data_IF_074620810746
#
_entry.id   IF_074620810746
#
_cell.length_a   1.000
_cell.length_b   1.000
_cell.length_c   1.000
_cell.angle_alpha   90.00
_cell.angle_beta   90.00
_cell.angle_gamma   90.00
#
_symmetry.space_group_name_H-M   'P 1'
#
loop_
_entity.id
_entity.type
_entity.pdbx_description
1 polymer ?
#
# COMPACT_ATOMS: atom_id res chain seq x y z
N UNK A 1 7.01 2.72 26.35
CA UNK A 1 5.99 3.43 25.54
C UNK A 1 4.66 2.52 25.40
N UNK A 2 4.01 3.20 26.03
CA UNK A 2 2.22 2.21 26.15
C UNK A 2 1.63 1.87 24.55
N UNK A 3 2.51 2.82 23.56
CA UNK A 3 1.93 2.74 22.28
C UNK A 3 3.29 3.15 20.91
N UNK A 4 2.84 2.98 19.80
CA UNK A 4 3.80 3.05 18.62
C UNK A 4 2.85 3.20 17.58
N UNK A 5 3.77 4.43 16.74
CA UNK A 5 3.04 4.43 15.86
C UNK A 5 3.97 3.40 14.95
N UNK A 6 2.95 2.46 14.03
CA UNK A 6 3.47 1.59 12.87
C UNK A 6 2.40 1.47 11.93
N UNK A 7 2.97 0.75 10.57
CA UNK A 7 1.94 0.06 9.78
C UNK A 7 1.40 -1.51 10.40
N UNK A 8 0.57 -1.76 10.48
CA UNK A 8 -0.31 -2.93 10.62
C UNK A 8 0.44 -3.95 10.38
N UNK A 9 1.06 -4.14 8.97
CA UNK A 9 1.57 -5.27 8.79
C UNK A 9 3.25 -5.37 8.09
N UNK A 10 3.60 -4.55 9.24
CA UNK A 10 5.37 -4.72 9.24
C UNK A 10 5.90 -4.49 11.10
N UNK A 11 5.71 -3.36 11.63
CA UNK A 11 5.66 -3.70 13.24
C UNK A 11 5.10 -4.52 13.72
N UNK A 12 4.02 -4.81 13.68
CA UNK A 12 2.85 -5.64 14.46
C UNK A 12 3.50 -7.33 14.66
N UNK A 13 4.29 -8.04 13.09
CA UNK A 13 5.14 -8.68 12.93
C UNK A 13 6.46 -8.53 13.32
N UNK A 14 7.27 -7.84 13.46
CA UNK A 14 8.57 -7.56 14.25
C UNK A 14 8.50 -7.42 15.89
N UNK A 15 7.62 -6.94 16.12
CA UNK A 15 7.53 -6.80 17.82
C UNK A 15 6.74 -8.27 18.12
N UNK A 16 5.98 -9.18 17.47
CA UNK A 16 5.68 -10.30 17.88
C UNK A 16 7.18 -11.08 17.19
N UNK A 17 7.62 -11.10 16.74
CA UNK A 17 9.20 -11.85 16.45
C UNK A 17 10.16 -11.42 17.47
N UNK A 18 10.42 -10.16 18.09
CA UNK A 18 11.31 -10.04 19.04
C UNK A 18 10.89 -10.44 20.49
N UNK A 19 9.55 -10.31 21.07
CA UNK A 19 8.89 -10.35 21.72
C UNK A 19 8.18 -11.90 22.28
N UNK A 20 7.82 -11.81 21.47
CA UNK A 20 7.03 -13.41 21.63
C UNK A 20 5.31 -12.92 21.66
N UNK A 21 5.07 -11.75 22.10
CA UNK A 21 3.91 -11.03 22.58
C UNK A 21 3.20 -10.44 21.08
N UNK A 22 1.38 -10.59 21.19
CA UNK A 22 0.95 -9.99 20.40
C UNK A 22 0.55 -8.84 20.55
N UNK A 23 0.94 -7.88 19.30
CA UNK A 23 0.56 -6.66 19.11
C UNK A 23 -0.98 -6.19 18.67
N UNK A 24 -1.47 -5.44 19.66
CA UNK A 24 -3.16 -4.97 19.10
C UNK A 24 -2.94 -3.40 18.84
N UNK A 25 -3.74 -3.53 17.26
CA UNK A 25 -3.64 -2.74 16.44
C UNK A 25 -4.88 -1.79 16.47
N UNK A 26 -4.77 -0.31 17.29
CA UNK A 26 -5.31 0.64 17.01
C UNK A 26 -5.51 1.21 15.79
N UNK A 27 -6.38 0.93 14.50
CA UNK A 27 -6.23 1.42 13.64
C UNK A 27 -6.71 2.99 12.98
N UNK A 28 -6.26 3.62 12.43
CA UNK A 28 -6.85 5.06 12.28
C UNK A 28 -8.35 4.85 11.73
N UNK A 29 -8.13 4.00 10.28
CA UNK A 29 -9.29 3.60 9.36
C UNK A 29 -10.90 3.32 10.27
N UNK A 30 -10.27 1.97 11.89
CA UNK A 30 -11.68 2.29 12.49
C UNK A 30 -12.17 3.11 13.33
N UNK A 31 -11.61 4.48 13.26
CA UNK A 31 -11.94 6.29 13.64
C UNK A 31 -12.12 7.00 12.44
N UNK A 32 -12.53 6.61 11.10
CA UNK A 32 -12.86 7.34 10.02
C UNK A 32 -12.07 7.76 9.55
N UNK A 33 -10.67 7.87 9.70
CA UNK A 33 -9.50 8.22 9.20
C UNK A 33 -9.01 7.40 8.09
N UNK A 34 -9.18 7.99 6.50
CA UNK A 34 -9.13 6.64 5.81
C UNK A 34 -8.22 7.59 4.55
N UNK A 35 -6.65 7.41 3.82
CA UNK A 35 -6.10 7.75 3.29
C UNK A 35 -5.53 6.92 2.14
N UNK A 36 -5.16 7.52 1.04
CA UNK A 36 -4.26 6.39 -0.09
C UNK A 36 -2.86 6.74 0.41
N UNK A 37 -2.24 5.85 1.34
CA UNK A 37 -1.06 5.68 2.06
C UNK A 37 0.09 5.73 1.54
N UNK A 38 0.06 4.18 1.05
CA UNK A 38 1.56 4.12 -0.50
C UNK A 38 0.73 3.73 -1.58
N UNK A 39 2.05 4.09 -2.51
CA UNK A 39 1.66 3.63 -3.81
C UNK A 39 3.46 3.74 -4.62
N UNK A 40 3.29 3.15 -5.84
CA UNK A 40 4.25 3.66 -6.56
C UNK A 40 4.58 5.25 -7.08
N UNK A 41 5.76 5.59 -7.20
CA UNK A 41 6.21 6.91 -7.06
C UNK A 41 7.30 7.06 -7.99
N UNK A 42 6.95 8.19 -8.93
CA UNK A 42 7.79 8.31 -10.19
C UNK A 42 7.98 9.35 -10.70
N UNK A 43 9.02 9.82 -11.50
CA UNK A 43 9.40 11.23 -11.76
C UNK A 43 8.27 11.31 -12.74
N UNK A 44 7.78 12.54 -12.97
CA UNK A 44 6.21 12.83 -14.06
C UNK A 44 6.98 12.75 -15.24
N UNK A 45 8.23 13.56 -15.40
CA UNK A 45 9.45 13.17 -16.99
C UNK A 45 9.54 12.18 -16.97
N UNK A 46 9.75 11.27 -16.44
CA UNK A 46 10.47 10.00 -16.68
C UNK A 46 9.43 9.20 -16.95
N UNK A 47 8.42 9.24 -16.32
CA UNK A 47 6.93 8.50 -16.64
C UNK A 47 6.57 8.74 -18.15
N UNK A 48 6.52 10.26 -18.68
CA UNK A 48 6.22 10.27 -20.14
C UNK A 48 7.33 9.86 -21.05
N UNK A 49 8.74 10.31 -20.62
CA UNK A 49 9.44 9.54 -21.64
C UNK A 49 9.56 8.15 -21.92
N UNK A 50 9.37 7.45 -20.71
CA UNK A 50 9.56 5.91 -20.64
C UNK A 50 8.18 4.80 -20.41
N UNK A 51 6.96 5.36 -21.03
CA UNK A 51 5.62 5.12 -21.07
C UNK A 51 5.37 3.40 -21.54
N UNK A 52 5.96 3.42 -22.02
CA UNK A 52 5.83 1.79 -22.31
C UNK A 52 6.74 0.78 -21.36
N UNK A 53 7.65 1.26 -20.67
CA UNK A 53 8.63 0.46 -19.44
C UNK A 53 7.67 0.78 -18.36
N UNK A 54 7.07 1.54 -18.11
CA UNK A 54 6.34 1.79 -16.68
C UNK A 54 4.82 0.97 -16.99
N UNK A 55 4.48 0.91 -18.25
CA UNK A 55 3.29 0.14 -18.15
C UNK A 55 3.45 -1.38 -18.03
N UNK A 56 4.48 -1.54 -18.68
CA UNK A 56 4.75 -2.93 -18.25
C UNK A 56 5.62 -3.38 -16.99
N UNK A 57 6.15 -2.48 -15.79
CA UNK A 57 6.46 -2.89 -14.80
C UNK A 57 5.55 -2.73 -14.01
N UNK A 58 4.35 -1.94 -13.92
CA UNK A 58 2.67 -1.69 -13.81
C UNK A 58 2.16 -3.20 -13.91
N UNK A 59 2.16 -3.21 -15.06
CA UNK A 59 1.66 -4.94 -15.34
C UNK A 59 2.43 -6.19 -14.47
N UNK A 60 3.44 -5.97 -14.84
CA UNK A 60 4.23 -6.96 -14.00
C UNK A 60 4.06 -7.42 -12.69
N UNK A 61 3.94 -5.76 -11.84
CA UNK A 61 3.78 -5.39 -10.68
C UNK A 61 2.18 -5.58 -10.29
N UNK A 62 1.00 -5.95 -11.04
CA UNK A 62 -0.22 -5.90 -10.60
C UNK A 62 -0.13 -7.52 -10.59
N UNK A 63 0.34 -8.20 -11.41
CA UNK A 63 0.47 -9.68 -11.45
C UNK A 63 0.39 -9.95 -10.03
N UNK A 64 2.05 -9.77 -9.98
CA UNK A 64 2.68 -9.87 -8.52
C UNK A 64 2.03 -10.00 -7.35
N UNK A 65 0.43 -8.80 -7.13
CA UNK A 65 0.04 -8.75 -6.47
C UNK A 65 -1.25 -9.85 -6.18
N UNK A 66 -1.70 -9.73 -7.95
CA UNK A 66 -2.50 -10.60 -7.79
C UNK A 66 -2.85 -12.53 -7.48
N UNK A 67 -1.28 -12.17 -7.38
CA UNK A 67 -0.30 -13.96 -7.37
C UNK A 67 -0.63 -13.69 -5.68
N UNK A 68 0.23 -13.00 -4.89
CA UNK A 68 0.14 -12.86 -3.27
C UNK A 68 -0.76 -13.08 -3.28
N UNK A 69 -1.85 -12.43 -3.69
CA UNK A 69 -3.69 -12.30 -3.17
C UNK A 69 -3.86 -13.95 -3.26
N UNK A 70 -3.58 -15.11 -4.00
CA UNK A 70 -3.94 -16.00 -4.19
C UNK A 70 -3.32 -17.26 -3.70
N UNK A 71 -2.34 -16.64 -3.18
CA UNK A 71 -1.05 -17.82 -2.44
C UNK A 71 -0.06 -17.20 -1.51
N UNK A 72 -0.88 -16.17 -0.67
CA UNK A 72 0.35 -15.20 0.20
C UNK A 72 1.46 -15.95 0.89
N UNK A 73 1.07 -17.73 1.38
CA UNK A 73 2.40 -18.18 1.48
C UNK A 73 3.31 -18.56 0.61
N UNK A 74 3.49 -18.82 -0.60
CA UNK A 74 4.08 -19.00 -1.57
C UNK A 74 4.46 -17.43 -1.54
N UNK A 75 3.84 -16.43 -1.35
CA UNK A 75 4.15 -14.72 -1.68
C UNK A 75 5.73 -14.31 -0.75
N UNK A 76 5.28 -15.11 0.65
CA UNK A 76 6.74 -14.82 1.88
C UNK A 76 7.95 -15.88 1.70
N UNK A 77 7.32 -17.17 0.72
CA UNK A 77 8.60 -17.95 0.76
C UNK A 77 9.67 -17.33 -0.31
N UNK A 78 8.74 -16.62 -1.38
CA UNK A 78 9.84 -16.12 -2.36
C UNK A 78 10.96 -14.95 -1.57
N UNK A 79 10.16 -14.24 -0.23
CA UNK A 79 11.03 -13.32 0.10
C UNK A 79 12.02 -14.27 0.88
N UNK A 80 12.08 -15.33 1.20
CA UNK A 80 13.27 -16.22 1.91
C UNK A 80 14.13 -16.83 0.87
N UNK A 81 13.91 -16.90 -0.38
CA UNK A 81 14.41 -17.73 -1.10
C UNK A 81 15.19 -16.57 -1.96
N UNK A 82 14.92 -15.33 -2.23
CA UNK A 82 15.74 -14.08 -2.51
C UNK A 82 16.73 -13.87 -1.37
N UNK A 83 16.09 -14.03 0.11
CA UNK A 83 16.96 -12.70 1.01
C UNK A 83 16.74 -14.33 2.26
N UNK A 84 17.57 -14.88 2.82
CA UNK A 84 17.21 -15.82 3.67
C UNK A 84 16.92 -15.48 5.34
N UNK A 85 17.70 -14.02 5.05
CA UNK A 85 17.99 -13.24 6.68
C UNK A 85 16.36 -12.39 6.82
N UNK A 86 15.54 -12.23 5.91
CA UNK A 86 14.43 -11.68 5.18
C UNK A 86 13.29 -11.51 6.63
N UNK A 87 13.63 -12.66 7.83
CA UNK A 87 12.28 -12.86 8.18
C UNK A 87 11.90 -14.17 8.72
N UNK A 88 10.52 -14.40 10.05
CA UNK A 88 10.13 -15.92 9.71
C UNK A 88 8.83 -16.02 8.44
N UNK A 89 8.97 -17.63 8.14
CA UNK A 89 8.53 -17.70 7.30
C UNK A 89 6.02 -17.38 7.95
N UNK A 90 6.19 -17.40 9.02
CA UNK A 90 5.11 -17.28 9.98
C UNK A 90 4.59 -16.17 9.83
N UNK A 91 5.26 -14.99 10.21
CA UNK A 91 5.06 -13.72 10.68
C UNK A 91 4.89 -12.80 9.06
N UNK A 92 5.81 -13.10 8.22
CA UNK A 92 6.13 -12.93 6.67
C UNK A 92 4.56 -13.17 6.01
N UNK A 93 3.93 -14.35 6.47
CA UNK A 93 2.68 -14.95 5.81
C UNK A 93 1.50 -13.86 6.11
N UNK A 94 1.72 -13.57 7.13
CA UNK A 94 0.23 -13.08 8.46
C UNK A 94 0.68 -11.44 7.81
N UNK A 95 1.88 -11.04 7.03
CA UNK A 95 2.24 -9.78 7.02
C UNK A 95 1.64 -9.70 5.56
N UNK A 96 1.56 -10.08 4.34
CA UNK A 96 0.57 -10.58 3.63
C UNK A 96 -1.08 -10.21 3.81
N UNK A 97 -1.47 -11.21 4.68
CA UNK A 97 -2.70 -11.58 5.14
C UNK A 97 -3.19 -10.07 5.58
N UNK A 98 -2.17 -9.53 6.44
CA UNK A 98 -2.99 -7.80 6.53
C UNK A 98 -2.62 -7.09 5.91
N UNK A 99 -2.01 -7.17 4.82
CA UNK A 99 -1.68 -6.39 3.48
C UNK A 99 -3.01 -6.25 1.93
N UNK A 100 -2.88 -7.41 2.26
CA UNK A 100 -4.13 -7.52 0.97
C UNK A 100 -5.15 -6.78 0.80
N UNK A 101 -5.57 -7.42 2.08
CA UNK A 101 -7.13 -6.06 2.31
C UNK A 101 -6.90 -4.52 1.78
N UNK A 102 -5.82 -4.01 2.43
CA UNK A 102 -5.57 -2.88 1.69
C UNK A 102 -5.38 -2.66 0.46
N UNK A 103 -5.47 -2.98 -0.98
CA UNK A 103 -5.27 -2.94 -1.53
C UNK A 103 -6.11 -2.84 -2.13
N UNK A 104 -7.75 -2.50 -2.01
CA UNK A 104 -8.84 -2.00 -2.49
C UNK A 104 -9.47 -1.32 -1.55
N UNK A 105 -10.38 -0.56 -1.45
CA UNK A 105 -11.07 0.34 -0.98
C UNK A 105 -12.47 -0.37 -1.12
N UNK A 106 -13.44 0.23 -0.57
CA UNK A 106 -15.16 -0.45 -1.21
C UNK A 106 -15.26 0.30 -2.43
N UNK A 107 -14.99 1.76 -3.15
CA UNK A 107 -15.20 1.76 -4.02
C UNK A 107 -14.57 1.32 -5.35
N UNK A 108 -13.22 0.50 -5.19
CA UNK A 108 -12.48 -0.16 -5.89
C UNK A 108 -12.54 -1.81 -5.75
N UNK A 109 -12.96 -1.93 -5.21
CA UNK A 109 -13.49 -3.38 -4.87
C UNK A 109 -13.55 -4.50 -5.73
N UNK A 110 -13.71 -4.16 -6.86
CA UNK A 110 -14.12 -5.03 -8.00
C UNK A 110 -12.98 -4.57 -9.18
N UNK A 111 -11.92 -3.84 -9.08
CA UNK A 111 -10.89 -3.49 -9.85
C UNK A 111 -9.74 -3.93 -9.50
N UNK A 112 -8.99 -4.15 -10.15
CA UNK A 112 -7.43 -4.39 -10.12
C UNK A 112 -6.56 -3.76 -9.05
N UNK A 113 -5.93 -4.42 -8.35
CA UNK A 113 -4.69 -3.82 -7.24
C UNK A 113 -4.42 -2.39 -7.71
N UNK A 114 -3.81 -1.22 -6.96
CA UNK A 114 -3.43 0.03 -7.11
C UNK A 114 -3.94 0.81 -7.78
N UNK A 115 -5.42 0.32 -8.26
CA UNK A 115 -6.53 1.59 -8.51
C UNK A 115 -6.92 2.16 -7.42
N UNK A 116 -7.23 3.78 -7.84
CA UNK A 116 -7.88 4.51 -7.06
C UNK A 116 -8.87 5.55 -7.90
N UNK A 117 -9.45 5.99 -6.74
CA UNK A 117 -10.89 7.18 -7.47
C UNK A 117 -10.19 8.22 -7.17
N UNK A 118 -10.79 9.15 -7.86
CA UNK A 118 -10.77 10.88 -7.95
C UNK A 118 -10.95 11.34 -6.27
N UNK A 119 -12.64 10.11 -5.86
CA UNK A 119 -13.18 10.75 -4.80
C UNK A 119 -11.98 10.28 -3.46
N UNK A 120 -11.22 8.86 -3.88
CA UNK A 120 -10.50 8.29 -2.62
C UNK A 120 -8.81 9.63 -2.43
N UNK A 121 -8.83 10.10 -3.52
CA UNK A 121 -7.62 10.94 -3.62
C UNK A 121 -7.90 12.25 -3.23
N UNK A 122 -9.09 12.85 -4.30
CA UNK A 122 -9.18 13.95 -3.09
C UNK A 122 -9.86 13.94 -1.54
N UNK A 123 -10.20 13.03 -0.96
CA UNK A 123 -10.27 13.00 0.41
C UNK A 123 -9.13 12.70 0.89
N UNK A 124 -7.82 12.24 0.62
CA UNK A 124 -6.66 12.07 0.89
C UNK A 124 -6.05 13.18 0.91
N UNK A 125 -6.06 14.36 0.08
CA UNK A 125 -5.84 15.71 -0.07
C UNK A 125 -6.47 16.52 0.97
N UNK A 126 -7.69 16.52 1.28
CA UNK A 126 -8.31 17.09 2.38
C UNK A 126 -7.94 16.72 3.40
N UNK A 127 -7.71 15.32 4.14
CA UNK A 127 -7.20 14.64 5.12
C UNK A 127 -5.81 15.42 5.11
N UNK A 128 -5.21 15.23 4.35
CA UNK A 128 -3.50 15.96 4.56
C UNK A 128 -3.44 17.44 4.32
N UNK A 129 -4.45 18.65 4.03
CA UNK A 129 -4.65 19.84 4.37
C UNK A 129 -4.82 20.25 5.68
N UNK A 130 -5.89 19.13 6.24
CA UNK A 130 -6.90 19.52 7.70
C UNK A 130 -5.80 19.16 8.82
N UNK A 131 -5.09 17.78 8.45
CA UNK A 131 -4.12 17.36 9.53
C UNK A 131 -3.04 17.14 9.44
N UNK A 132 -2.48 16.78 7.99
CA UNK A 132 -1.33 16.37 7.85
C UNK A 132 -0.40 17.93 7.24
N UNK A 133 -0.25 19.15 7.21
CA UNK A 133 0.08 19.90 6.78
C UNK A 133 0.73 20.15 5.35
N UNK A 134 -0.19 19.90 4.75
CA UNK A 134 -0.70 20.17 3.18
C UNK A 134 -0.81 21.31 2.73
N UNK A 135 -0.51 22.02 1.94
CA UNK A 135 -0.85 23.47 1.74
C UNK A 135 -2.42 23.57 1.16
N UNK A 136 -2.79 24.36 1.60
CA UNK A 136 -3.98 24.35 1.07
C UNK A 136 -4.83 24.22 -0.56
N UNK A 137 -3.66 24.99 -1.11
CA UNK A 137 -3.73 25.20 -2.53
C UNK A 137 -3.58 23.60 -3.59
N UNK A 138 -3.21 22.29 -2.63
CA UNK A 138 -3.42 21.38 -3.30
C UNK A 138 -4.73 20.47 -3.47
N UNK A 139 -5.88 21.28 -3.08
CA UNK A 139 -7.05 21.02 -3.02
C UNK A 139 -7.83 21.49 -4.18
N UNK A 140 -6.76 22.74 -5.27
CA UNK A 140 -7.83 22.96 -6.37
C UNK A 140 -6.80 21.80 -7.46
N UNK A 141 -6.19 20.93 -7.00
CA UNK A 141 -5.58 19.67 -8.18
C UNK A 141 -5.28 18.72 -7.16
N UNK A 142 -6.54 17.87 -7.13
CA UNK A 142 -5.89 16.49 -6.74
C UNK A 142 -5.07 15.51 -7.51
N UNK A 143 -5.62 15.41 -8.82
CA UNK A 143 -5.18 14.83 -9.78
C UNK A 143 -3.67 15.29 -10.34
N UNK A 144 -2.97 16.30 -9.59
CA UNK A 144 -1.72 16.45 -9.97
C UNK A 144 -0.60 15.54 -9.06
N UNK A 145 -1.43 14.39 -7.87
CA UNK A 145 -0.60 13.58 -7.00
C UNK A 145 -1.04 11.98 -7.54
N UNK A 146 -1.70 11.94 -8.91
CA UNK A 146 -1.72 10.59 -8.70
C UNK A 146 -2.11 10.25 -10.61
N UNK A 147 -2.17 9.04 -11.08
CA UNK A 147 -2.19 8.59 -12.48
C UNK A 147 -2.94 7.39 -12.50
N UNK A 148 -4.28 6.87 -12.93
CA UNK A 148 -4.00 5.58 -13.14
C UNK A 148 -3.77 4.86 -14.87
N UNK A 149 -3.64 5.92 -15.39
CA UNK A 149 -2.87 5.72 -17.35
C UNK A 149 -1.99 4.42 -17.28
N UNK A 150 -1.44 4.33 -16.70
CA UNK A 150 -0.19 3.22 -16.97
C UNK A 150 -0.52 1.58 -16.06
N UNK A 151 -1.63 1.59 -15.43
CA UNK A 151 -2.08 0.16 -14.76
C UNK A 151 -2.51 -0.37 -15.95
N UNK A 152 -2.61 -1.93 -15.88
CA UNK A 152 -2.92 -2.65 -16.70
C UNK A 152 -4.68 -2.84 -17.19
N UNK A 153 -5.26 -2.90 -17.95
CA UNK A 153 -6.37 -3.35 -18.24
C UNK A 153 -7.04 -4.26 -17.47
#
# INVERSE_FOLDING_TARGET
ADLLLGYVMDQSMKIKDATGKDVYPIKFADYGINMVSSGIIANTDYVKANADLVKRFMSATTKAVEAAEKDPKNAAQSILDANPKGGKIDTLTQGFELTIPLYRTPETKSKRPFQVTDQNMTDTVNLMVEYGGLDAKAKENPKAFYTNEYLPK
#
